data_IF_467191474518
#
_entry.id   IF_467191474518
#
_cell.length_a   1.000
_cell.length_b   1.000
_cell.length_c   1.000
_cell.angle_alpha   90.00
_cell.angle_beta   90.00
_cell.angle_gamma   90.00
#
_symmetry.space_group_name_H-M   'P 1'
#
loop_
_entity.id
_entity.type
_entity.pdbx_description
1 polymer ?
#
# COMPACT_ATOMS: atom_id res chain seq x y z
N UNK A 1 -13.01 26.52 52.29
CA UNK A 1 -13.19 27.62 53.61
C UNK A 1 -14.80 28.18 53.57
N UNK A 2 -14.64 28.59 54.83
CA UNK A 2 -15.95 29.28 55.29
C UNK A 2 -16.29 30.93 54.65
N UNK A 3 -17.66 31.35 54.71
CA UNK A 3 -17.79 33.06 54.72
C UNK A 3 -19.06 33.52 55.26
N UNK A 4 -18.91 34.65 55.47
CA UNK A 4 -20.04 35.32 56.18
C UNK A 4 -21.52 35.74 55.54
N UNK A 5 -22.27 35.45 56.51
CA UNK A 5 -23.41 36.31 55.14
C UNK A 5 -23.61 37.29 55.92
N UNK A 6 -24.04 38.84 55.27
CA UNK A 6 -24.22 39.81 55.39
C UNK A 6 -25.96 40.18 55.93
N UNK A 7 -26.41 40.28 56.95
CA UNK A 7 -27.53 40.74 57.15
C UNK A 7 -28.35 41.60 57.27
N UNK A 8 -29.73 42.34 56.57
CA UNK A 8 -29.69 43.82 57.09
C UNK A 8 -31.33 43.63 57.34
N UNK A 9 -31.30 43.78 58.60
CA UNK A 9 -32.41 44.12 59.12
C UNK A 9 -33.24 45.84 59.41
N UNK A 10 -34.72 45.44 58.76
CA UNK A 10 -35.21 46.75 58.82
C UNK A 10 -36.40 46.91 59.49
N UNK A 11 -37.17 47.98 60.64
CA UNK A 11 -36.52 49.09 60.25
C UNK A 11 -34.93 49.54 60.59
N UNK A 12 -33.70 50.42 60.77
CA UNK A 12 -32.65 49.94 60.94
C UNK A 12 -32.69 50.18 62.95
N UNK A 13 -33.52 50.93 63.49
CA UNK A 13 -34.10 50.54 65.11
C UNK A 13 -34.16 49.90 65.12
N UNK A 14 -34.50 48.41 64.36
CA UNK A 14 -35.44 47.25 64.79
C UNK A 14 -34.08 46.42 65.77
N UNK A 15 -34.67 45.17 66.73
CA UNK A 15 -33.75 44.23 67.12
C UNK A 15 -33.06 43.67 66.50
N UNK A 16 -31.22 43.25 66.41
CA UNK A 16 -30.13 42.74 65.83
C UNK A 16 -30.10 41.62 65.97
N UNK A 17 -31.03 41.11 66.76
CA UNK A 17 -30.53 39.81 67.23
C UNK A 17 -31.27 38.64 66.07
N UNK A 18 -30.11 37.56 65.68
CA UNK A 18 -30.48 36.66 64.62
C UNK A 18 -30.53 35.08 65.38
N UNK A 19 -31.33 34.50 64.50
CA UNK A 19 -31.19 33.23 64.66
C UNK A 19 -30.84 32.61 63.56
N UNK A 20 -29.89 32.14 63.42
CA UNK A 20 -29.39 30.58 61.95
C UNK A 20 -29.43 29.44 62.46
N UNK A 21 -30.16 29.21 61.31
CA UNK A 21 -30.30 27.66 61.38
C UNK A 21 -30.25 26.73 59.33
N UNK A 22 -29.51 25.75 59.47
CA UNK A 22 -29.19 25.15 58.03
C UNK A 22 -30.41 23.91 58.23
N UNK A 23 -30.63 24.31 56.83
CA UNK A 23 -31.78 22.88 56.53
C UNK A 23 -31.09 21.19 56.37
N UNK A 24 -29.69 21.32 55.89
CA UNK A 24 -28.71 20.22 56.14
C UNK A 24 -27.37 20.94 57.37
N UNK A 25 -27.53 20.07 58.22
CA UNK A 25 -25.85 20.57 59.07
C UNK A 25 -25.19 19.38 58.78
N UNK A 26 -25.32 18.27 57.94
CA UNK A 26 -24.28 17.15 56.93
C UNK A 26 -23.40 18.36 55.92
N UNK A 27 -24.34 19.17 55.17
CA UNK A 27 -24.09 19.68 54.24
C UNK A 27 -22.90 20.86 54.63
N UNK A 28 -23.33 21.84 55.41
CA UNK A 28 -22.87 23.25 55.95
C UNK A 28 -23.05 22.85 57.03
N UNK A 29 -22.55 23.77 57.99
CA UNK A 29 -23.02 24.41 59.42
C UNK A 29 -22.87 26.15 59.51
N UNK A 30 -23.62 26.74 59.93
CA UNK A 30 -24.04 28.19 60.04
C UNK A 30 -23.57 28.31 61.74
N UNK A 31 -23.05 29.71 62.35
CA UNK A 31 -22.56 29.43 63.38
C UNK A 31 -23.51 30.92 63.93
N UNK A 32 -23.58 31.34 65.05
CA UNK A 32 -24.16 32.39 65.72
C UNK A 32 -23.80 33.63 65.27
N UNK A 33 -22.58 34.15 64.32
CA UNK A 33 -22.98 35.10 64.02
C UNK A 33 -22.89 34.81 62.04
N UNK A 34 -23.82 33.74 61.63
CA UNK A 34 -23.86 33.82 60.38
C UNK A 34 -22.60 33.51 59.29
N UNK A 35 -21.72 33.01 60.09
CA UNK A 35 -20.42 32.41 59.62
C UNK A 35 -20.85 30.84 58.88
N UNK A 36 -20.68 30.87 57.97
CA UNK A 36 -20.80 29.59 57.00
C UNK A 36 -19.99 28.44 56.77
N UNK A 37 -19.68 27.04 57.28
CA UNK A 37 -18.67 26.42 56.91
C UNK A 37 -18.92 24.99 56.21
N UNK A 38 -18.50 24.71 54.98
CA UNK A 38 -19.10 23.59 54.16
C UNK A 38 -17.98 22.68 55.08
N UNK A 39 -19.58 21.19 55.11
CA UNK A 39 -18.50 20.26 55.76
C UNK A 39 -18.56 19.34 54.60
N UNK A 40 -19.34 19.02 53.80
CA UNK A 40 -19.73 17.62 52.46
C UNK A 40 -20.37 18.44 51.26
N UNK A 41 -20.16 17.82 50.43
CA UNK A 41 -20.67 18.05 48.93
C UNK A 41 -21.89 18.23 49.22
N UNK A 42 -22.64 19.21 48.35
CA UNK A 42 -24.20 19.16 48.56
C UNK A 42 -25.04 21.10 48.46
N UNK A 43 -26.36 20.87 48.56
CA UNK A 43 -26.91 22.40 48.95
C UNK A 43 -27.68 21.70 50.08
N UNK A 44 -27.70 23.09 50.67
CA UNK A 44 -28.28 23.30 51.89
C UNK A 44 -28.92 24.55 51.90
N UNK A 45 -30.22 25.16 52.10
CA UNK A 45 -30.83 26.44 52.55
C UNK A 45 -30.06 26.46 54.08
N UNK A 46 -29.52 27.83 54.18
CA UNK A 46 -29.22 28.16 55.55
C UNK A 46 -30.43 29.43 55.54
N UNK A 47 -31.55 29.56 56.74
CA UNK A 47 -32.40 30.85 57.11
C UNK A 47 -31.73 31.31 57.98
N UNK A 48 -31.74 32.61 58.14
CA UNK A 48 -31.69 33.56 59.02
C UNK A 48 -33.02 33.98 59.59
N UNK A 49 -33.37 34.15 60.90
CA UNK A 49 -34.68 34.70 61.45
C UNK A 49 -34.53 35.30 62.54
N UNK A 50 -35.54 36.80 62.33
CA UNK A 50 -35.44 37.65 63.48
C UNK A 50 -35.50 36.63 65.04
N UNK A 51 -34.72 37.25 65.64
CA UNK A 51 -35.11 36.92 67.17
C UNK A 51 -36.46 37.53 67.80
N UNK A 52 -37.12 38.59 67.28
CA UNK A 52 -38.32 39.13 68.08
C UNK A 52 -39.61 38.47 67.42
N UNK A 53 -39.40 38.52 66.25
CA UNK A 53 -40.20 38.09 65.09
C UNK A 53 -40.07 37.18 64.33
N UNK A 54 -40.50 35.82 65.22
CA UNK A 54 -40.17 34.66 63.82
C UNK A 54 -40.33 34.23 62.59
N UNK A 55 -41.76 34.66 62.48
CA UNK A 55 -42.34 35.24 60.82
C UNK A 55 -41.13 35.92 59.80
N UNK A 56 -40.57 36.65 60.08
CA UNK A 56 -39.55 37.38 59.49
C UNK A 56 -38.34 36.93 59.31
N UNK A 57 -37.72 36.24 58.29
CA UNK A 57 -36.84 35.57 57.90
C UNK A 57 -36.21 35.55 56.72
N UNK A 58 -35.21 35.04 55.94
CA UNK A 58 -34.73 34.93 54.81
C UNK A 58 -33.61 33.94 54.61
N UNK A 59 -33.45 33.46 53.08
CA UNK A 59 -32.99 31.96 52.55
C UNK A 59 -31.85 32.91 52.41
N UNK A 60 -30.68 32.04 52.23
CA UNK A 60 -29.41 31.32 51.05
C UNK A 60 -29.52 30.38 50.93
N UNK A 61 -29.38 29.77 49.75
CA UNK A 61 -28.81 29.10 49.16
C UNK A 61 -27.57 28.57 49.26
N UNK A 62 -27.10 27.87 49.92
CA UNK A 62 -25.57 27.31 49.96
C UNK A 62 -25.48 25.92 48.93
N UNK A 63 -24.18 25.92 48.60
CA UNK A 63 -24.02 24.97 47.72
C UNK A 63 -21.92 24.80 48.03
N UNK A 64 -22.18 23.33 48.75
CA UNK A 64 -20.91 23.03 48.85
C UNK A 64 -20.10 22.63 48.12
N UNK A 65 -19.09 22.80 47.46
CA UNK A 65 -17.98 22.07 46.15
C UNK A 65 -16.61 21.22 46.69
N UNK A 66 -16.35 20.96 46.33
CA UNK A 66 -14.56 19.87 46.45
C UNK A 66 -14.17 20.72 45.55
N UNK A 67 -12.97 21.80 45.63
CA UNK A 67 -12.18 22.31 44.54
C UNK A 67 -11.07 21.35 43.83
N UNK A 68 -10.93 19.95 44.60
CA UNK A 68 -10.03 19.53 43.77
C UNK A 68 -10.33 17.90 43.37
N UNK A 69 -11.32 17.95 43.34
CA UNK A 69 -12.44 17.00 42.68
C UNK A 69 -12.35 17.35 41.53
N UNK A 70 -12.67 16.08 40.59
CA UNK A 70 -11.51 16.21 38.59
C UNK A 70 -13.48 16.60 38.52
N UNK A 71 -13.48 17.53 37.54
CA UNK A 71 -14.69 18.60 37.10
C UNK A 71 -14.69 17.78 35.59
N UNK A 72 -13.42 18.14 34.86
CA UNK A 72 -13.08 18.04 33.51
C UNK A 72 -12.34 17.25 33.26
N UNK A 73 -12.29 16.67 31.63
CA UNK A 73 -11.00 15.59 31.40
C UNK A 73 -10.67 16.52 29.79
N UNK A 74 -9.46 16.71 29.52
CA UNK A 74 -8.82 16.51 28.33
C UNK A 74 -8.17 15.83 27.61
N UNK A 75 -8.34 15.52 26.70
CA UNK A 75 -7.69 14.72 25.80
C UNK A 75 -6.78 15.11 25.01
N UNK A 76 -5.32 14.39 24.86
CA UNK A 76 -4.83 15.26 23.36
C UNK A 76 -5.28 14.78 22.01
N UNK A 77 -5.81 13.99 21.71
CA UNK A 77 -6.66 13.39 20.79
C UNK A 77 -8.47 12.75 20.80
N UNK A 78 -9.42 13.36 20.27
CA UNK A 78 -10.34 13.05 20.36
C UNK A 78 -11.08 11.93 19.43
N UNK A 79 -10.14 11.14 18.36
CA UNK A 79 -10.40 10.45 17.51
C UNK A 79 -8.86 9.65 16.86
N UNK A 80 -9.00 8.66 16.69
CA UNK A 80 -7.71 7.74 15.70
C UNK A 80 -8.06 6.93 15.26
N UNK A 81 -7.40 6.29 14.01
CA UNK A 81 -7.28 5.35 12.78
C UNK A 81 -5.67 4.21 13.63
N UNK A 82 -6.51 2.83 13.96
CA UNK A 82 -5.11 2.08 13.82
C UNK A 82 -5.37 1.18 13.01
N UNK A 83 -4.30 0.50 12.48
CA UNK A 83 -4.45 -0.63 11.62
C UNK A 83 -4.53 -2.06 12.87
N UNK A 84 -5.15 -3.19 12.43
CA UNK A 84 -5.40 -4.25 12.68
C UNK A 84 -4.05 -5.31 13.92
N UNK A 85 -4.11 -5.33 14.68
CA UNK A 85 -2.96 -5.75 15.26
C UNK A 85 -2.22 -4.40 15.93
N UNK A 86 -2.12 -3.16 15.44
CA UNK A 86 -2.11 -2.04 15.93
C UNK A 86 -2.54 -1.61 17.18
N UNK A 87 -2.01 -0.23 17.67
CA UNK A 87 -2.49 0.43 18.80
C UNK A 87 -1.67 2.09 19.12
N UNK A 88 -2.97 2.51 19.67
CA UNK A 88 -2.07 4.28 20.05
C UNK A 88 -3.04 4.22 21.48
N UNK A 89 -2.53 5.95 22.04
CA UNK A 89 -2.84 6.20 22.98
C UNK A 89 -3.40 8.06 23.10
N UNK A 90 -4.66 7.97 23.78
CA UNK A 90 -4.84 9.59 23.91
C UNK A 90 -4.12 10.10 25.10
N UNK A 91 -3.30 10.89 25.58
CA UNK A 91 -3.22 11.14 27.08
C UNK A 91 -4.06 11.89 28.02
N UNK A 92 -4.17 11.51 28.79
CA UNK A 92 -5.73 12.34 29.82
C UNK A 92 -4.73 13.34 30.34
N UNK A 93 -5.74 14.41 30.62
CA UNK A 93 -5.46 15.71 31.82
C UNK A 93 -6.54 15.55 32.40
N UNK A 94 -6.94 15.38 33.76
CA UNK A 94 -7.84 15.74 34.67
C UNK A 94 -8.20 17.14 35.27
N UNK A 95 -9.12 17.39 34.73
CA UNK A 95 -8.89 19.02 35.39
C UNK A 95 -9.68 18.86 36.87
N UNK A 96 -9.43 20.16 38.21
CA UNK A 96 -8.77 20.80 37.70
C UNK A 96 -7.32 20.08 38.17
N UNK A 97 -6.13 20.35 37.88
CA UNK A 97 -4.82 19.69 38.06
C UNK A 97 -4.07 19.69 39.27
N UNK A 98 -4.97 20.51 40.36
CA UNK A 98 -4.55 20.12 41.77
C UNK A 98 -5.78 18.74 42.20
N UNK A 99 -5.98 18.39 41.30
CA UNK A 99 -7.34 17.10 41.83
C UNK A 99 -6.45 16.15 42.77
N UNK A 100 -6.72 15.56 43.61
CA UNK A 100 -6.16 14.71 44.63
C UNK A 100 -6.51 13.23 44.19
N UNK A 101 -7.77 12.71 43.17
CA UNK A 101 -7.44 11.86 42.84
C UNK A 101 -7.97 11.43 41.10
N UNK A 102 -6.84 11.09 40.78
CA UNK A 102 -6.91 10.93 38.97
C UNK A 102 -6.45 9.72 38.35
N UNK A 103 -7.63 8.96 39.02
CA UNK A 103 -7.61 7.77 38.59
C UNK A 103 -8.25 7.67 37.53
N UNK A 104 -7.73 6.50 36.24
CA UNK A 104 -8.89 6.84 34.80
C UNK A 104 -9.95 5.60 35.17
N UNK A 105 -10.84 5.07 34.33
CA UNK A 105 -11.33 3.84 34.25
C UNK A 105 -11.54 4.08 32.66
N UNK A 106 -11.44 3.10 31.83
CA UNK A 106 -11.51 2.88 30.50
C UNK A 106 -12.09 1.90 29.88
N UNK A 107 -13.76 2.35 28.78
CA UNK A 107 -14.27 1.21 28.37
C UNK A 107 -14.10 1.39 26.91
N UNK A 108 -14.04 0.14 26.35
CA UNK A 108 -14.63 -0.26 24.94
C UNK A 108 -15.99 0.34 25.20
N UNK A 109 -16.54 0.62 23.81
CA UNK A 109 -18.16 0.62 23.62
C UNK A 109 -18.30 -1.23 22.60
N UNK A 110 -17.14 -1.54 22.01
CA UNK A 110 -17.29 -3.02 21.30
C UNK A 110 -15.75 -3.30 21.22
N UNK A 111 -15.18 -4.30 22.06
CA UNK A 111 -14.05 -4.88 22.51
C UNK A 111 -14.01 -6.09 21.51
N UNK A 112 -14.63 -6.41 20.19
CA UNK A 112 -14.29 -7.08 19.36
C UNK A 112 -13.71 -6.16 17.97
N UNK A 113 -14.02 -4.87 18.32
CA UNK A 113 -13.31 -3.90 17.10
C UNK A 113 -11.92 -3.40 18.04
N UNK A 114 -11.86 -2.81 19.00
CA UNK A 114 -10.91 -2.49 20.07
C UNK A 114 -11.16 -2.60 21.29
N UNK A 115 -9.88 -3.21 21.95
CA UNK A 115 -10.17 -3.24 23.36
C UNK A 115 -9.34 -1.58 24.04
N UNK A 116 -9.12 -1.77 25.31
CA UNK A 116 -8.35 -0.53 25.83
C UNK A 116 -7.58 -1.45 27.37
N UNK A 117 -6.85 -0.89 27.57
CA UNK A 117 -6.03 -0.94 28.75
C UNK A 117 -6.01 -0.50 29.96
N UNK A 118 -5.51 -0.48 31.50
CA UNK A 118 -6.18 0.17 31.76
C UNK A 118 -4.67 1.34 32.50
N UNK A 119 -3.93 1.59 31.16
CA UNK A 119 -3.27 2.95 31.07
C UNK A 119 -3.65 3.87 30.16
N UNK A 120 -4.92 3.05 28.88
CA UNK A 120 -5.55 3.76 28.07
C UNK A 120 -4.95 3.58 26.63
N UNK A 121 -4.18 2.79 26.66
CA UNK A 121 -3.69 2.04 25.03
C UNK A 121 -4.62 1.20 24.47
N UNK A 122 -5.01 1.70 23.56
CA UNK A 122 -5.91 1.12 22.50
C UNK A 122 -5.47 0.61 21.49
N UNK A 123 -6.28 -1.14 21.11
CA UNK A 123 -5.26 -1.63 20.51
C UNK A 123 -6.61 -2.20 19.59
N UNK A 124 -6.22 -2.34 18.34
CA UNK A 124 -7.26 -2.80 16.82
C UNK A 124 -7.60 -4.27 17.10
N UNK A 125 -8.59 -4.64 16.72
CA UNK A 125 -9.06 -6.23 17.11
C UNK A 125 -9.14 -6.43 15.53
N UNK A 126 -10.40 -6.24 14.90
CA UNK A 126 -10.72 -6.28 13.40
C UNK A 126 -11.31 -4.48 13.47
N UNK A 127 -11.96 -4.78 12.18
CA UNK A 127 -12.05 -3.56 11.13
C UNK A 127 -13.82 -3.02 11.76
N UNK A 128 -13.56 -1.79 11.79
CA UNK A 128 -14.79 -1.44 12.18
C UNK A 128 -14.40 -0.09 13.03
N UNK A 129 -15.70 0.55 13.84
CA UNK A 129 -15.89 1.51 14.26
C UNK A 129 -16.63 1.15 15.86
N UNK A 130 -15.25 2.26 16.90
CA UNK A 130 -16.27 2.13 18.58
C UNK A 130 -15.62 3.08 18.86
N UNK A 131 -16.52 3.51 20.04
CA UNK A 131 -16.02 4.35 20.75
C UNK A 131 -15.51 3.66 22.18
N UNK A 132 -13.88 4.37 22.48
CA UNK A 132 -13.21 4.36 23.68
C UNK A 132 -13.87 5.31 24.82
N UNK A 133 -14.38 5.63 25.73
CA UNK A 133 -14.19 6.13 26.91
C UNK A 133 -13.53 6.11 28.05
N UNK A 134 -13.38 7.22 28.44
CA UNK A 134 -12.60 7.27 29.75
C UNK A 134 -13.35 8.20 30.77
N UNK A 135 -13.18 7.36 31.95
CA UNK A 135 -14.41 8.10 33.17
C UNK A 135 -13.06 8.34 34.63
N UNK A 136 -13.49 9.55 35.11
CA UNK A 136 -12.42 10.05 36.14
C UNK A 136 -13.37 9.11 36.96
N UNK A 137 -12.55 8.02 38.07
CA UNK A 137 -12.67 7.50 39.18
C UNK A 137 -13.23 8.15 40.25
N UNK A 138 -13.20 9.61 40.65
CA UNK A 138 -13.37 10.04 41.55
C UNK A 138 -14.65 10.76 41.26
N UNK A 139 -14.97 10.56 40.47
CA UNK A 139 -16.52 11.22 39.76
C UNK A 139 -16.61 10.77 38.24
N UNK A 140 -17.45 9.37 38.24
CA UNK A 140 -17.71 9.23 37.24
C UNK A 140 -18.79 9.93 36.18
N UNK A 141 -19.49 10.84 36.74
CA UNK A 141 -20.35 11.56 35.51
C UNK A 141 -19.38 12.57 34.64
N UNK A 142 -18.13 12.77 34.70
CA UNK A 142 -17.10 13.09 33.89
C UNK A 142 -16.25 11.82 33.11
N UNK A 143 -16.35 12.29 31.96
CA UNK A 143 -16.30 11.27 31.25
C UNK A 143 -15.66 11.88 29.58
N UNK A 144 -15.24 11.54 29.10
CA UNK A 144 -14.39 12.14 28.08
C UNK A 144 -14.16 11.03 26.76
N UNK A 145 -14.90 10.42 25.38
CA UNK A 145 -14.77 10.15 24.48
C UNK A 145 -13.54 10.16 23.73
N UNK A 146 -13.12 8.99 22.76
CA UNK A 146 -12.40 8.78 21.81
C UNK A 146 -12.82 7.90 20.58
N UNK A 147 -13.12 8.42 19.70
CA UNK A 147 -13.18 7.81 18.32
C UNK A 147 -12.71 6.92 17.65
N UNK A 148 -12.45 5.71 17.50
CA UNK A 148 -11.38 4.48 17.72
C UNK A 148 -11.74 4.13 15.89
N UNK A 149 -11.44 4.10 14.37
CA UNK A 149 -11.63 3.70 13.37
C UNK A 149 -10.60 2.52 13.41
N UNK A 150 -10.79 1.76 13.55
CA UNK A 150 -10.38 0.24 12.98
C UNK A 150 -9.92 -0.08 11.36
N UNK A 151 -8.75 0.10 10.77
CA UNK A 151 -8.88 -0.62 9.70
C UNK A 151 -7.80 -1.61 9.30
N UNK A 152 -8.65 -2.40 8.28
CA UNK A 152 -7.79 -3.72 7.54
C UNK A 152 -6.53 -3.11 6.33
N UNK A 153 -5.11 -3.60 7.23
CA UNK A 153 -4.07 -3.01 5.81
C UNK A 153 -4.25 -4.00 4.95
N UNK A 154 -4.84 -5.21 5.29
CA UNK A 154 -4.55 -6.06 4.34
C UNK A 154 -5.90 -6.16 3.44
N UNK A 155 -6.63 -5.95 3.39
CA UNK A 155 -8.10 -5.45 2.54
C UNK A 155 -7.78 -4.52 1.08
N UNK A 156 -8.35 -4.40 0.33
CA UNK A 156 -8.12 -4.09 -0.97
C UNK A 156 -8.77 -2.73 -0.84
N UNK A 157 -8.43 -1.66 -1.00
CA UNK A 157 -9.12 -0.13 -0.85
C UNK A 157 -8.96 0.34 -1.89
N UNK A 158 -8.43 0.28 -3.09
CA UNK A 158 -8.12 0.67 -4.21
C UNK A 158 -8.00 -0.38 -6.10
N UNK A 159 -8.26 0.16 -6.92
CA UNK A 159 -8.13 -0.52 -8.08
C UNK A 159 -6.83 0.68 -8.92
N UNK A 160 -6.00 0.07 -9.46
CA UNK A 160 -4.91 1.35 -10.36
C UNK A 160 -4.86 -0.26 -11.42
N UNK A 161 -5.53 0.69 -12.73
CA UNK A 161 -5.03 -0.04 -13.82
C UNK A 161 -3.74 0.96 -15.01
N UNK A 162 -3.20 -0.40 -15.86
CA UNK A 162 -2.24 0.08 -16.68
C UNK A 162 -2.50 0.90 -17.83
N UNK A 163 -4.20 1.29 -18.00
CA UNK A 163 -5.25 1.46 -18.67
C UNK A 163 -6.80 1.40 -18.62
N UNK A 164 -7.13 2.80 -18.50
CA UNK A 164 -8.59 2.81 -18.35
C UNK A 164 -9.17 2.97 -20.15
N UNK A 165 -8.55 3.09 -20.87
CA UNK A 165 -8.92 2.51 -22.72
C UNK A 165 -8.67 1.96 -22.89
N UNK A 166 -9.41 1.24 -24.15
CA UNK A 166 -8.55 0.27 -25.22
C UNK A 166 -8.97 0.29 -26.36
N UNK A 167 -8.94 0.02 -27.71
CA UNK A 167 -9.04 0.23 -29.33
C UNK A 167 -8.92 -0.99 -29.30
N UNK A 168 -9.47 -1.74 -29.16
CA UNK A 168 -9.73 -3.63 -30.26
C UNK A 168 -10.43 -3.70 -31.64
N UNK A 169 -9.11 -4.36 -32.18
CA UNK A 169 -9.43 -4.64 -33.66
C UNK A 169 -10.85 -5.93 -33.28
N UNK A 170 -11.80 -5.71 -34.20
CA UNK A 170 -12.83 -7.46 -34.41
C UNK A 170 -12.07 -8.53 -34.33
N UNK A 171 -11.99 -9.75 -32.94
CA UNK A 171 -11.03 -10.74 -33.21
C UNK A 171 -9.61 -10.60 -32.82
N UNK A 172 -9.21 -9.62 -32.46
CA UNK A 172 -8.18 -9.33 -31.49
C UNK A 172 -8.54 -9.03 -30.06
N UNK A 173 -7.23 -9.32 -29.08
CA UNK A 173 -7.64 -9.00 -27.65
C UNK A 173 -6.78 -7.95 -26.93
N UNK A 174 -7.21 -7.56 -25.79
CA UNK A 174 -6.35 -6.56 -25.49
C UNK A 174 -6.51 -6.89 -23.88
N UNK A 175 -5.64 -6.17 -23.04
CA UNK A 175 -5.56 -6.25 -21.79
C UNK A 175 -5.09 -4.88 -21.01
N UNK A 176 -5.67 -5.24 -19.90
CA UNK A 176 -5.20 -4.10 -18.46
C UNK A 176 -4.73 -4.80 -17.48
N UNK A 177 -3.53 -4.01 -17.33
CA UNK A 177 -2.83 -4.99 -15.99
C UNK A 177 -3.56 -4.41 -14.52
N UNK A 178 -4.12 -5.24 -13.75
CA UNK A 178 -5.04 -4.50 -12.61
C UNK A 178 -3.81 -4.59 -11.02
N UNK A 179 -3.47 -3.42 -10.41
CA UNK A 179 -2.99 -3.18 -9.53
C UNK A 179 -3.48 -3.28 -7.91
N UNK A 180 -3.82 -4.29 -7.51
CA UNK A 180 -4.73 -4.18 -6.17
C UNK A 180 -3.82 -3.65 -5.02
N UNK A 181 -4.63 -2.12 -4.55
CA UNK A 181 -3.80 -1.54 -3.48
C UNK A 181 -4.89 -1.80 -1.98
N UNK A 182 -3.91 -1.58 -0.90
CA UNK A 182 -2.75 -1.51 -0.86
C UNK A 182 -1.82 -2.88 -1.05
N UNK A 183 -0.30 -2.89 -1.41
CA UNK A 183 0.40 -4.04 -1.77
C UNK A 183 0.56 -4.59 -1.05
N UNK A 184 -0.16 -4.51 0.52
CA UNK A 184 -0.30 -5.93 1.28
C UNK A 184 -1.55 -6.51 1.58
N UNK A 185 -2.41 -5.87 0.64
CA UNK A 185 -3.80 -6.86 0.34
C UNK A 185 -3.37 -8.29 0.56
N UNK A 186 -3.57 -9.19 1.50
CA UNK A 186 -3.82 -10.51 0.99
C UNK A 186 -4.27 -11.30 -0.17
N UNK A 187 -5.66 -11.00 -0.29
CA UNK A 187 -6.80 -11.38 -1.23
C UNK A 187 -7.05 -10.57 -2.24
N UNK A 188 -6.20 -10.97 -3.61
CA UNK A 188 -6.10 -10.05 -4.60
C UNK A 188 -7.19 -10.49 -5.84
N UNK A 189 -8.07 -11.41 -5.49
CA UNK A 189 -8.77 -11.94 -6.24
C UNK A 189 -9.57 -10.38 -7.55
N UNK A 190 -9.74 -11.18 -8.47
CA UNK A 190 -10.53 -10.17 -9.79
C UNK A 190 -11.55 -10.93 -10.02
N UNK A 191 -12.14 -10.01 -10.39
CA UNK A 191 -13.83 -10.19 -10.87
C UNK A 191 -14.32 -9.65 -11.97
N UNK A 192 -14.17 -9.96 -13.11
CA UNK A 192 -14.46 -9.32 -14.51
C UNK A 192 -15.86 -9.13 -14.93
N UNK A 193 -16.48 -8.11 -15.45
CA UNK A 193 -17.81 -8.39 -16.23
C UNK A 193 -17.60 -7.14 -17.60
N UNK A 194 -18.11 -7.37 -18.68
CA UNK A 194 -18.68 -6.73 -19.66
C UNK A 194 -20.13 -6.48 -19.60
N UNK A 195 -20.10 -4.75 -19.62
CA UNK A 195 -21.49 -4.37 -19.83
C UNK A 195 -22.41 -4.49 -21.43
N UNK A 196 -21.77 -5.06 -22.15
CA UNK A 196 -22.10 -5.65 -23.29
C UNK A 196 -21.09 -6.69 -24.15
N UNK A 197 -21.24 -7.90 -23.55
CA UNK A 197 -20.52 -9.21 -24.19
C UNK A 197 -20.42 -9.52 -26.03
N UNK A 198 -21.69 -8.52 -26.02
CA UNK A 198 -21.62 -8.87 -28.01
C UNK A 198 -21.15 -7.50 -28.69
N UNK A 199 -20.11 -6.80 -27.77
CA UNK A 199 -19.24 -5.78 -28.54
C UNK A 199 -17.81 -6.54 -27.94
N UNK A 200 -17.71 -6.78 -26.89
CA UNK A 200 -16.59 -7.36 -26.42
C UNK A 200 -16.65 -7.94 -25.01
N UNK A 201 -16.06 -9.41 -24.88
CA UNK A 201 -15.89 -10.47 -23.81
C UNK A 201 -14.89 -9.90 -22.90
N UNK A 202 -14.66 -10.36 -21.69
CA UNK A 202 -13.42 -10.39 -20.67
C UNK A 202 -13.76 -11.67 -20.18
N UNK A 203 -12.41 -12.49 -19.93
CA UNK A 203 -12.14 -13.70 -19.35
C UNK A 203 -12.05 -13.11 -17.79
N UNK A 204 -11.30 -14.48 -17.07
CA UNK A 204 -11.20 -14.39 -15.75
C UNK A 204 -9.68 -13.83 -15.40
N UNK A 205 -9.21 -13.74 -16.28
CA UNK A 205 -7.38 -13.52 -16.37
C UNK A 205 -7.12 -11.94 -17.23
N UNK A 206 -8.81 -11.00 -17.30
CA UNK A 206 -8.47 -9.63 -17.52
C UNK A 206 -8.38 -9.52 -19.27
N UNK A 207 -8.23 -10.57 -19.97
CA UNK A 207 -7.95 -10.49 -21.62
C UNK A 207 -9.60 -10.07 -21.89
N UNK A 208 -9.63 -8.83 -22.29
CA UNK A 208 -10.83 -8.39 -23.35
C UNK A 208 -10.31 -8.39 -25.08
N UNK A 209 -11.17 -9.39 -25.39
CA UNK A 209 -11.95 -9.37 -26.58
C UNK A 209 -12.35 -9.33 -27.34
N UNK A 210 -12.54 -8.32 -28.71
CA UNK A 210 -13.41 -7.58 -29.51
C UNK A 210 -13.91 -8.60 -30.42
N UNK A 211 -15.22 -8.27 -30.26
CA UNK A 211 -16.38 -9.65 -30.62
C UNK A 211 -16.99 -8.79 -32.09
N UNK A 212 -17.48 -7.70 -31.59
CA UNK A 212 -18.36 -6.62 -32.87
C UNK A 212 -18.05 -5.41 -32.66
N UNK A 213 -18.00 -4.38 -33.95
CA UNK A 213 -17.78 -3.34 -33.91
C UNK A 213 -18.90 -2.54 -32.79
N UNK A 214 -17.92 -1.30 -32.22
CA UNK A 214 -19.24 -0.92 -31.24
C UNK A 214 -17.82 -0.09 -29.88
N UNK A 215 -18.94 0.33 -28.68
CA UNK A 215 -18.14 1.01 -27.11
C UNK A 215 -18.83 0.14 -26.42
N UNK A 216 -18.30 -0.74 -25.34
CA UNK A 216 -18.55 -0.93 -23.82
C UNK A 216 -17.64 -0.87 -22.94
N UNK A 217 -18.05 -0.99 -21.86
CA UNK A 217 -17.38 -0.85 -20.35
C UNK A 217 -16.73 -2.41 -20.06
N UNK A 218 -15.70 -2.26 -19.76
CA UNK A 218 -15.24 -3.38 -18.89
C UNK A 218 -14.85 -3.03 -17.59
N UNK A 219 -15.45 -4.17 -16.71
CA UNK A 219 -15.41 -3.61 -15.22
C UNK A 219 -14.49 -4.53 -14.43
N UNK A 220 -13.61 -4.21 -14.08
CA UNK A 220 -12.88 -5.47 -12.93
C UNK A 220 -13.10 -5.01 -11.63
N UNK A 221 -13.50 -5.55 -10.10
CA UNK A 221 -14.40 -5.56 -8.98
C UNK A 221 -13.04 -6.51 -8.23
N UNK A 222 -12.85 -5.76 -7.10
CA UNK A 222 -12.01 -6.79 -6.18
C UNK A 222 -12.98 -7.50 -5.52
N UNK A 223 -12.93 -8.61 -5.21
CA UNK A 223 -13.03 -9.87 -4.67
C UNK A 223 -13.40 -9.96 -3.62
N UNK A 224 -12.71 -9.26 -2.58
CA UNK A 224 -12.61 -8.89 -1.21
C UNK A 224 -13.04 -8.13 -1.12
N UNK A 225 -13.11 -7.26 -1.44
CA UNK A 225 -13.72 -5.66 -1.38
C UNK A 225 -14.94 -5.28 -2.97
N UNK A 226 -16.16 -6.09 -2.75
CA UNK A 226 -16.93 -5.55 -4.01
C UNK A 226 -17.34 -4.06 -4.31
N UNK A 227 -16.91 -3.04 -3.15
CA UNK A 227 -17.27 -1.81 -3.59
C UNK A 227 -16.23 -1.01 -4.39
N UNK A 228 -15.01 -2.01 -4.24
CA UNK A 228 -13.69 -1.38 -5.23
C UNK A 228 -13.86 -2.09 -6.67
N UNK A 229 -14.15 -1.16 -7.26
CA UNK A 229 -14.33 -1.50 -9.04
C UNK A 229 -13.49 -0.22 -9.53
N UNK A 230 -12.78 -0.66 -10.89
CA UNK A 230 -12.07 -0.20 -11.79
C UNK A 230 -12.67 -0.27 -13.17
N UNK A 231 -12.76 0.98 -14.07
CA UNK A 231 -13.77 0.67 -15.21
C UNK A 231 -12.73 0.98 -16.65
N UNK A 232 -12.84 0.34 -17.54
CA UNK A 232 -11.78 0.51 -18.96
C UNK A 232 -13.31 1.02 -20.21
N UNK A 233 -12.85 1.85 -20.76
CA UNK A 233 -13.76 1.90 -22.10
C UNK A 233 -12.72 1.28 -23.33
N UNK A 234 -13.72 0.04 -23.72
CA UNK A 234 -13.51 -0.32 -24.79
C UNK A 234 -14.09 0.19 -26.19
N UNK A 235 -13.42 0.44 -27.03
CA UNK A 235 -14.06 0.54 -28.35
C UNK A 235 -13.45 -0.41 -29.56
N UNK A 236 -14.13 -1.29 -29.80
CA UNK A 236 -14.08 -2.16 -30.85
C UNK A 236 -14.27 -1.81 -32.44
N UNK A 237 -12.91 -1.60 -33.03
CA UNK A 237 -13.25 -1.53 -34.51
C UNK A 237 -13.27 -2.38 -35.38
N UNK A 238 -14.13 -2.03 -36.56
CA UNK A 238 -13.83 -2.88 -37.93
C UNK A 238 -12.84 -2.89 -38.88
N UNK A 239 -12.37 -4.67 -39.19
CA UNK A 239 -11.40 -4.38 -40.11
C UNK A 239 -11.37 -3.79 -41.57
N UNK A 240 -10.66 -3.12 -41.53
CA UNK A 240 -10.78 -2.70 -43.50
C UNK A 240 -10.34 -3.53 -44.21
N UNK A 241 -11.25 -3.85 -44.93
CA UNK A 241 -10.45 -4.93 -45.80
C UNK A 241 -10.17 -4.57 -47.13
N UNK A 242 -9.25 -4.16 -47.71
CA UNK A 242 -8.86 -3.77 -48.92
C UNK A 242 -8.29 -5.20 -49.37
N UNK A 243 -9.34 -5.08 -50.66
CA UNK A 243 -9.72 -5.85 -51.48
C UNK A 243 -8.82 -5.46 -52.98
N UNK A 244 -7.61 -6.08 -52.96
CA UNK A 244 -6.69 -5.85 -53.81
C UNK A 244 -7.12 -7.42 -55.20
N UNK A 245 -7.45 -6.45 -56.30
CA UNK A 245 -7.55 -6.74 -57.39
C UNK A 245 -6.61 -7.36 -58.17
N UNK A 246 -6.14 -8.63 -58.26
CA UNK A 246 -5.18 -9.11 -59.35
C UNK A 246 -5.66 -8.82 -60.48
N UNK A 247 -4.61 -7.56 -61.62
CA UNK A 247 -4.64 -7.54 -62.85
C UNK A 247 -2.93 -8.08 -62.65
N UNK A 248 -2.95 -8.92 -63.78
CA UNK A 248 -1.65 -9.76 -64.68
C UNK A 248 -1.61 -8.90 -65.35
N UNK A 249 0.31 -8.55 -65.28
CA UNK A 249 0.87 -7.91 -66.54
C UNK A 249 2.45 -7.83 -66.21
N UNK A 250 3.13 -8.21 -67.41
CA UNK A 250 4.78 -8.87 -67.77
C UNK A 250 5.76 -8.22 -66.75
N UNK A 251 6.91 -9.17 -67.26
CA UNK A 251 8.20 -9.74 -66.52
C UNK A 251 9.12 -8.27 -66.93
N UNK A 252 9.26 -6.98 -66.16
CA UNK A 252 11.21 -6.66 -66.30
C UNK A 252 11.58 -6.81 -64.93
N UNK A 253 12.50 -7.14 -65.05
CA UNK A 253 13.53 -6.96 -63.92
C UNK A 253 14.39 -5.93 -63.84
N UNK A 254 14.56 -4.99 -62.42
CA UNK A 254 15.11 -4.15 -61.87
C UNK A 254 15.62 -4.54 -60.31
N UNK A 255 16.91 -4.73 -59.65
CA UNK A 255 17.35 -4.73 -58.83
C UNK A 255 17.36 -3.91 -57.78
N UNK A 256 16.97 -3.93 -56.29
CA UNK A 256 17.40 -3.45 -55.31
C UNK A 256 16.78 -2.05 -54.83
N UNK A 257 15.94 -2.59 -53.76
CA UNK A 257 16.19 -1.89 -52.34
C UNK A 257 14.56 -2.22 -51.67
N UNK A 258 14.77 -2.99 -50.83
CA UNK A 258 13.82 -3.54 -49.60
C UNK A 258 13.85 -2.33 -48.77
N UNK A 259 12.97 -1.00 -48.75
CA UNK A 259 13.00 -0.57 -47.81
C UNK A 259 11.55 -1.28 -47.41
N UNK A 260 11.76 -1.78 -45.62
CA UNK A 260 10.72 -1.99 -45.23
C UNK A 260 10.28 -0.60 -44.21
N UNK A 261 9.23 0.36 -44.71
CA UNK A 261 8.52 0.73 -43.71
C UNK A 261 7.83 0.34 -42.53
N UNK A 262 8.02 0.83 -41.69
CA UNK A 262 8.29 -0.14 -40.45
C UNK A 262 6.64 -0.07 -39.55
N UNK A 263 6.63 -1.07 -39.23
CA UNK A 263 4.84 -1.74 -38.03
C UNK A 263 5.66 -0.60 -36.76
N UNK A 264 4.88 0.56 -36.74
CA UNK A 264 5.20 1.27 -35.13
C UNK A 264 4.07 0.51 -34.28
N UNK A 265 4.35 -0.57 -34.05
CA UNK A 265 4.29 -0.52 -32.40
C UNK A 265 5.14 0.55 -31.88
N UNK A 266 4.56 1.41 -31.07
CA UNK A 266 4.72 2.32 -30.35
C UNK A 266 5.15 1.88 -28.48
N UNK A 267 5.77 1.35 -28.10
CA UNK A 267 6.68 1.10 -26.63
C UNK A 267 7.20 2.24 -26.47
N UNK A 268 6.41 2.73 -25.04
CA UNK A 268 6.55 3.41 -24.44
C UNK A 268 7.89 3.26 -24.02
N UNK A 269 9.11 4.49 -23.93
CA UNK A 269 10.33 4.44 -23.49
C UNK A 269 9.83 5.51 -22.48
N UNK A 270 10.49 5.26 -21.16
CA UNK A 270 11.11 6.35 -20.42
C UNK A 270 12.43 5.91 -19.58
N UNK A 271 12.88 7.33 -19.30
CA UNK A 271 13.77 7.66 -18.45
C UNK A 271 13.87 7.91 -17.42
N UNK A 272 13.94 7.34 -16.19
CA UNK A 272 13.47 8.07 -14.75
C UNK A 272 14.85 7.81 -13.84
N UNK A 273 15.43 8.82 -13.30
CA UNK A 273 16.68 9.06 -13.36
C UNK A 273 17.52 8.13 -13.34
N UNK A 274 18.56 8.25 -14.98
CA UNK A 274 19.29 7.48 -15.88
C UNK A 274 18.79 6.16 -16.30
N UNK A 275 18.02 5.75 -15.54
CA UNK A 275 17.61 4.31 -15.56
C UNK A 275 16.15 4.47 -16.84
N UNK A 276 16.41 3.11 -17.70
CA UNK A 276 15.44 3.25 -19.21
C UNK A 276 14.41 1.78 -18.87
N UNK A 277 13.54 2.09 -18.96
CA UNK A 277 12.48 1.21 -18.71
C UNK A 277 11.22 1.67 -20.50
N UNK A 278 11.07 0.61 -20.75
CA UNK A 278 10.33 -0.05 -22.15
C UNK A 278 9.14 -0.45 -21.43
N UNK A 279 7.77 0.29 -21.70
CA UNK A 279 6.34 -0.63 -21.46
C UNK A 279 6.61 -0.62 -19.84
N UNK A 280 7.38 -0.24 -18.99
CA UNK A 280 7.53 -0.45 -17.49
C UNK A 280 9.09 -1.30 -17.55
N UNK A 281 9.12 -1.90 -18.42
CA UNK A 281 10.01 -2.96 -17.86
C UNK A 281 11.78 -2.53 -17.84
N UNK A 282 12.39 -2.45 -16.67
CA UNK A 282 14.04 -2.00 -16.81
C UNK A 282 14.29 -2.96 -17.98
N UNK A 283 15.54 -1.89 -18.56
CA UNK A 283 16.18 -2.50 -19.80
C UNK A 283 17.25 -1.97 -19.20
N UNK A 284 18.41 -3.19 -19.31
CA UNK A 284 19.70 -2.99 -19.39
C UNK A 284 20.19 -3.79 -20.33
N UNK A 285 21.51 -3.34 -21.26
CA UNK A 285 21.68 -4.22 -22.46
C UNK A 285 23.03 -3.46 -22.60
N UNK A 286 23.23 -2.85 -24.51
CA UNK A 286 25.04 -2.84 -24.42
C UNK A 286 23.97 -1.80 -24.56
N UNK A 287 23.32 -0.98 -25.18
CA UNK A 287 22.56 -0.06 -25.37
C UNK A 287 22.05 0.97 -24.59
N UNK A 288 21.51 0.45 -23.55
CA UNK A 288 21.18 1.02 -22.03
C UNK A 288 21.96 0.39 -21.13
N UNK A 289 22.63 1.18 -20.43
CA UNK A 289 23.15 1.34 -19.05
C UNK A 289 22.46 1.76 -17.71
N UNK A 290 22.88 1.22 -16.48
CA UNK A 290 22.45 1.49 -15.51
C UNK A 290 23.54 3.00 -14.96
N UNK A 291 23.19 3.65 -14.07
CA UNK A 291 23.73 4.56 -13.58
C UNK A 291 25.38 3.45 -12.67
N UNK A 292 26.16 4.52 -12.34
CA UNK A 292 27.49 3.94 -11.77
C UNK A 292 26.85 3.77 -9.71
N UNK A 293 25.57 4.30 -9.64
CA UNK A 293 25.08 4.63 -8.39
C UNK A 293 23.95 4.00 -8.15
N UNK A 294 23.25 3.22 -9.14
CA UNK A 294 22.47 2.45 -9.00
C UNK A 294 22.35 0.91 -8.08
N UNK A 295 21.71 1.14 -6.77
CA UNK A 295 22.45 0.16 -5.76
C UNK A 295 20.60 -0.34 -5.44
N UNK A 296 20.93 -1.83 -5.67
CA UNK A 296 20.06 -2.81 -5.23
C UNK A 296 20.60 -3.34 -3.54
N UNK A 297 19.35 -3.35 -2.89
CA UNK A 297 20.02 -4.30 -1.93
C UNK A 297 20.44 -6.04 -1.94
N UNK A 298 20.33 -6.45 -3.65
CA UNK A 298 20.56 -7.61 -3.49
C UNK A 298 19.51 -8.24 -4.80
N UNK A 299 19.69 -9.43 -4.42
CA UNK A 299 18.39 -9.95 -6.16
C UNK A 299 17.12 -9.89 -5.48
N UNK A 300 16.11 -9.29 -6.03
CA UNK A 300 15.03 -8.53 -6.09
C UNK A 300 14.28 -9.94 -5.62
N UNK A 301 13.46 -9.56 -4.58
CA UNK A 301 12.95 -10.41 -3.83
C UNK A 301 11.77 -11.21 -4.28
N UNK A 302 10.94 -11.12 -5.58
CA UNK A 302 9.78 -11.39 -6.23
C UNK A 302 10.44 -12.98 -7.03
N UNK A 303 11.93 -12.01 -8.12
CA UNK A 303 12.76 -13.00 -8.46
C UNK A 303 13.22 -13.90 -7.57
N UNK A 304 13.61 -13.90 -6.70
CA UNK A 304 14.15 -14.79 -5.65
C UNK A 304 12.92 -15.77 -5.71
N UNK A 305 12.11 -14.98 -4.96
CA UNK A 305 10.52 -16.39 -4.49
C UNK A 305 9.74 -17.31 -5.34
N UNK A 306 9.99 -16.77 -7.30
CA UNK A 306 9.75 -17.42 -8.40
C UNK A 306 10.87 -18.22 -8.66
N UNK A 307 12.38 -17.94 -8.32
CA UNK A 307 13.10 -18.91 -8.47
C UNK A 307 13.17 -19.87 -7.80
N UNK A 308 12.83 -19.85 -6.38
CA UNK A 308 12.12 -20.89 -5.31
C UNK A 308 11.78 -21.73 -5.66
N UNK A 309 10.67 -21.05 -6.02
CA UNK A 309 9.41 -22.01 -7.04
C UNK A 309 9.75 -23.03 -8.23
N UNK A 310 10.13 -22.15 -8.69
CA UNK A 310 10.98 -23.12 -10.00
C UNK A 310 11.74 -23.48 -9.69
N UNK A 311 12.45 -23.93 -8.82
CA UNK A 311 13.74 -25.02 -8.32
C UNK A 311 12.91 -26.02 -7.67
N UNK A 312 11.78 -25.86 -6.91
CA UNK A 312 11.41 -26.60 -6.06
C UNK A 312 9.72 -27.33 -6.87
N UNK A 313 9.64 -27.02 -7.82
CA UNK A 313 8.94 -27.96 -8.89
C UNK A 313 9.61 -28.77 -9.91
N UNK A 314 11.18 -28.40 -9.94
CA UNK A 314 12.13 -29.12 -11.00
C UNK A 314 12.79 -29.94 -10.09
N UNK A 315 12.46 -29.92 -9.10
CA UNK A 315 13.06 -30.99 -8.00
C UNK A 315 12.03 -32.20 -7.92
N UNK A 316 10.83 -32.15 -8.05
CA UNK A 316 9.81 -32.84 -7.81
C UNK A 316 9.52 -33.66 -9.07
N UNK A 317 10.91 -32.74 -10.42
CA UNK A 317 10.87 -34.16 -11.13
C UNK A 317 12.54 -34.72 -11.71
N UNK A 318 13.35 -34.69 -10.20
CA UNK A 318 14.00 -35.24 -9.75
C UNK A 318 15.25 -34.39 -10.54
N UNK A 319 15.10 -32.87 -11.13
CA UNK A 319 16.05 -32.04 -11.55
C UNK A 319 16.69 -30.81 -10.09
N UNK A 320 17.55 -30.50 -10.26
CA UNK A 320 18.63 -29.55 -9.67
C UNK A 320 18.74 -28.56 -9.99
N UNK A 321 17.91 -26.94 -9.34
CA UNK A 321 18.21 -25.67 -10.12
C UNK A 321 19.08 -25.17 -8.94
N UNK A 322 19.73 -24.21 -9.10
CA UNK A 322 20.71 -23.91 -8.25
C UNK A 322 21.23 -22.32 -8.90
N UNK A 323 21.30 -21.16 -7.88
CA UNK A 323 21.74 -19.85 -8.44
C UNK A 323 23.07 -20.06 -8.19
N UNK A 324 23.64 -19.86 -9.12
CA UNK A 324 25.01 -19.71 -8.99
C UNK A 324 25.88 -18.22 -9.28
N UNK A 325 25.47 -17.27 -9.58
CA UNK A 325 24.88 -16.08 -9.21
C UNK A 325 23.68 -15.26 -9.78
N UNK A 326 23.43 -14.26 -8.84
CA UNK A 326 22.52 -13.42 -8.40
C UNK A 326 23.09 -11.84 -8.73
N UNK A 327 22.66 -10.92 -8.28
CA UNK A 327 23.04 -9.74 -7.87
C UNK A 327 24.53 -9.54 -7.85
N UNK A 328 25.30 -8.33 -9.23
CA UNK A 328 26.21 -8.42 -9.26
C UNK A 328 26.34 -6.75 -9.03
N UNK A 329 27.18 -5.84 -8.36
CA UNK A 329 27.34 -4.65 -8.19
C UNK A 329 27.86 -3.64 -9.13
N UNK A 330 27.78 -2.22 -9.38
CA UNK A 330 28.42 -1.96 -10.66
C UNK A 330 30.28 -2.24 -10.77
N UNK A 331 31.07 -2.06 -9.34
CA UNK A 331 31.99 -2.44 -8.79
C UNK A 331 32.84 -3.67 -9.08
N UNK A 332 31.86 -4.81 -9.00
CA UNK A 332 32.35 -5.90 -8.98
C UNK A 332 32.33 -6.17 -10.37
N UNK A 333 31.36 -5.80 -11.33
CA UNK A 333 31.18 -5.63 -12.75
C UNK A 333 32.42 -4.98 -13.34
N UNK A 334 32.80 -3.94 -13.07
CA UNK A 334 33.86 -3.40 -13.21
C UNK A 334 35.42 -4.25 -13.49
N UNK A 335 35.70 -4.88 -12.25
CA UNK A 335 36.55 -5.82 -11.60
C UNK A 335 36.69 -7.18 -12.78
N UNK A 336 35.13 -7.85 -12.86
CA UNK A 336 35.17 -8.66 -14.02
C UNK A 336 35.76 -8.21 -14.99
N UNK A 337 35.06 -7.37 -15.48
CA UNK A 337 34.99 -6.81 -17.01
C UNK A 337 36.78 -6.76 -17.22
N UNK A 338 37.47 -5.71 -16.50
CA UNK A 338 38.57 -5.73 -16.88
C UNK A 338 39.59 -6.62 -16.83
N UNK A 339 39.26 -7.84 -16.20
CA UNK A 339 39.98 -9.30 -16.25
C UNK A 339 39.75 -10.10 -17.33
N UNK A 340 38.58 -9.77 -18.02
CA UNK A 340 38.57 -10.69 -19.45
C UNK A 340 38.74 -9.94 -20.60
N UNK A 341 38.86 -8.72 -20.25
CA UNK A 341 39.95 -7.33 -21.06
C UNK A 341 41.03 -7.95 -21.24
N UNK A 342 41.67 -8.11 -19.85
CA UNK A 342 42.95 -8.83 -19.75
C UNK A 342 43.23 -9.94 -20.24
N UNK A 343 42.81 -10.96 -20.13
CA UNK A 343 43.08 -11.95 -20.27
C UNK A 343 42.78 -12.47 -22.17
N UNK A 344 41.62 -11.74 -22.54
CA UNK A 344 41.42 -12.07 -23.93
C UNK A 344 41.30 -10.81 -24.84
N UNK A 345 41.50 -9.66 -24.64
CA UNK A 345 41.59 -8.67 -25.27
C UNK A 345 39.62 -7.89 -25.41
N UNK A 346 39.75 -6.71 -25.45
CA UNK A 346 38.57 -5.92 -25.33
C UNK A 346 37.45 -6.51 -26.61
N UNK A 347 37.74 -6.63 -27.79
CA UNK A 347 37.06 -6.86 -28.64
C UNK A 347 36.28 -8.58 -27.94
N UNK A 348 36.72 -9.61 -27.27
CA UNK A 348 36.69 -10.72 -27.08
C UNK A 348 35.69 -10.34 -26.14
N UNK A 349 35.95 -9.44 -24.93
CA UNK A 349 35.33 -9.27 -23.61
C UNK A 349 33.89 -8.63 -23.89
N UNK A 350 33.91 -7.76 -24.71
CA UNK A 350 32.31 -7.19 -25.48
C UNK A 350 31.63 -8.18 -25.50
N UNK A 351 31.78 -9.52 -26.23
CA UNK A 351 30.48 -10.29 -26.79
C UNK A 351 30.35 -11.45 -25.86
N UNK A 352 30.91 -11.67 -24.62
CA UNK A 352 30.47 -12.99 -24.09
C UNK A 352 30.25 -11.92 -22.60
N UNK A 353 31.13 -10.54 -22.06
CA UNK A 353 30.72 -9.99 -20.74
C UNK A 353 29.73 -8.98 -21.30
N UNK A 354 29.90 -7.92 -20.09
CA UNK A 354 29.33 -6.82 -19.78
C UNK A 354 30.30 -5.32 -19.31
N UNK A 355 30.33 -4.38 -20.24
CA UNK A 355 30.79 -2.87 -20.11
C UNK A 355 30.17 -2.67 -18.53
N UNK A 356 30.53 -2.11 -17.28
CA UNK A 356 30.05 -1.88 -16.16
C UNK A 356 28.63 -0.52 -16.16
N UNK A 357 28.17 -1.26 -15.49
CA UNK A 357 26.65 -0.28 -16.13
C UNK A 357 25.86 -0.86 -17.13
N UNK A 358 26.24 -1.94 -17.96
CA UNK A 358 25.70 -2.91 -18.98
C UNK A 358 25.32 -4.13 -18.57
N UNK A 359 25.43 -4.78 -17.64
CA UNK A 359 24.97 -5.85 -17.41
C UNK A 359 23.87 -6.11 -16.34
N UNK A 360 23.06 -6.91 -16.73
CA UNK A 360 21.28 -7.23 -15.93
C UNK A 360 21.89 -7.77 -14.76
N UNK A 361 22.37 -8.46 -14.13
CA UNK A 361 23.17 -8.72 -12.70
C UNK A 361 22.80 -7.11 -11.65
N UNK A 362 23.31 -6.25 -12.18
CA UNK A 362 23.20 -5.25 -11.76
C UNK A 362 21.78 -4.65 -11.12
N UNK A 363 20.65 -5.06 -12.06
CA UNK A 363 19.39 -4.60 -11.47
C UNK A 363 18.65 -5.77 -10.54
N UNK A 364 19.46 -6.92 -9.97
CA UNK A 364 18.86 -7.85 -9.47
C UNK A 364 17.75 -8.70 -9.53
N UNK A 365 17.56 -8.57 -11.00
CA UNK A 365 16.82 -9.51 -11.92
C UNK A 365 16.88 -10.62 -13.00
N UNK A 366 18.75 -10.53 -13.21
CA UNK A 366 19.08 -11.54 -13.41
C UNK A 366 19.59 -12.81 -12.58
N UNK A 367 19.80 -14.03 -13.06
CA UNK A 367 20.21 -15.18 -12.06
C UNK A 367 20.79 -16.08 -13.28
N UNK A 368 22.29 -16.47 -13.07
CA UNK A 368 22.81 -17.37 -13.55
C UNK A 368 22.55 -18.84 -13.05
N UNK A 369 22.43 -19.97 -13.30
CA UNK A 369 22.10 -21.16 -13.05
C UNK A 369 22.71 -22.50 -13.22
N UNK A 370 22.95 -23.17 -12.26
CA UNK A 370 24.36 -24.05 -12.31
C UNK A 370 25.25 -24.10 -12.67
N UNK A 371 25.86 -24.54 -13.77
CA UNK A 371 27.14 -24.67 -14.30
C UNK A 371 27.19 -22.99 -15.42
N UNK A 372 27.65 -22.08 -15.13
CA UNK A 372 28.30 -20.94 -15.77
C UNK A 372 28.64 -21.31 -17.18
N UNK A 373 28.41 -22.14 -17.99
CA UNK A 373 29.31 -22.79 -19.13
C UNK A 373 28.60 -23.84 -19.84
N UNK A 374 28.97 -23.53 -20.81
CA UNK A 374 28.01 -24.51 -22.17
C UNK A 374 27.87 -26.13 -21.86
N UNK A 375 28.77 -27.03 -20.62
CA UNK A 375 28.46 -28.08 -19.82
C UNK A 375 26.90 -28.20 -19.40
N UNK A 376 26.28 -26.91 -19.18
CA UNK A 376 24.75 -27.40 -18.95
C UNK A 376 23.84 -27.20 -20.13
N UNK A 377 24.22 -26.59 -21.16
CA UNK A 377 23.45 -27.32 -22.26
C UNK A 377 22.73 -28.70 -22.18
N UNK A 378 23.63 -29.68 -21.94
CA UNK A 378 22.94 -31.20 -22.41
C UNK A 378 22.55 -31.68 -21.14
N UNK A 379 22.07 -30.79 -20.31
CA UNK A 379 21.38 -31.15 -18.77
C UNK A 379 19.78 -31.20 -19.14
N UNK A 380 19.49 -32.12 -18.42
CA UNK A 380 17.79 -32.47 -18.55
C UNK A 380 16.95 -30.70 -17.73
N UNK A 381 18.21 -30.68 -16.68
CA UNK A 381 17.87 -28.94 -16.25
C UNK A 381 18.05 -27.78 -17.56
N UNK A 382 18.85 -28.03 -18.16
CA UNK A 382 18.65 -26.82 -18.78
C UNK A 382 17.49 -27.35 -19.99
N UNK A 383 17.25 -28.58 -20.60
CA UNK A 383 16.01 -28.87 -21.66
C UNK A 383 14.93 -28.12 -20.72
N UNK A 384 14.74 -28.17 -19.98
CA UNK A 384 13.44 -28.09 -18.79
C UNK A 384 13.30 -26.56 -18.73
N UNK A 385 14.29 -25.48 -18.12
CA UNK A 385 14.37 -24.43 -18.09
C UNK A 385 13.59 -23.59 -19.59
N UNK A 386 14.15 -24.55 -20.54
CA UNK A 386 13.96 -23.48 -22.12
C UNK A 386 12.19 -23.88 -22.19
N UNK A 387 11.63 -24.89 -21.19
CA UNK A 387 10.20 -24.82 -21.88
C UNK A 387 9.42 -24.46 -20.48
N UNK A 388 9.92 -24.35 -19.50
CA UNK A 388 9.20 -23.69 -18.34
C UNK A 388 9.38 -22.73 -17.46
N UNK A 389 10.66 -21.94 -17.56
CA UNK A 389 11.31 -20.73 -17.31
C UNK A 389 10.29 -20.03 -16.89
N UNK A 390 9.75 -19.36 -18.49
CA UNK A 390 8.23 -18.65 -17.99
C UNK A 390 7.38 -18.32 -17.38
N UNK A 391 7.06 -19.73 -17.04
CA UNK A 391 6.22 -20.11 -16.30
C UNK A 391 6.02 -19.40 -14.63
N UNK A 392 7.01 -19.16 -14.21
CA UNK A 392 8.21 -18.57 -13.34
C UNK A 392 8.22 -17.11 -13.83
N UNK A 393 8.39 -16.40 -14.53
CA UNK A 393 8.91 -14.98 -14.80
C UNK A 393 9.89 -14.97 -15.11
N UNK A 394 10.66 -16.24 -15.92
CA UNK A 394 11.99 -15.72 -16.27
C UNK A 394 12.18 -16.19 -17.82
N UNK A 395 12.65 -15.70 -18.42
CA UNK A 395 13.07 -16.20 -20.23
C UNK A 395 14.73 -16.71 -20.02
N UNK A 396 15.11 -17.18 -21.23
CA UNK A 396 16.47 -16.81 -21.28
C UNK A 396 16.86 -16.15 -22.11
N UNK A 397 17.43 -15.24 -21.14
CA UNK A 397 18.00 -13.96 -21.86
C UNK A 397 18.17 -13.62 -23.01
N UNK A 398 19.52 -14.63 -23.21
CA UNK A 398 20.26 -14.24 -24.53
C UNK A 398 20.15 -15.97 -25.69
N UNK A 399 19.41 -16.07 -25.95
CA UNK A 399 19.22 -17.31 -26.87
C UNK A 399 19.94 -17.64 -28.06
N UNK A 400 20.25 -18.84 -28.24
CA UNK A 400 20.76 -19.13 -29.47
C UNK A 400 19.97 -18.63 -30.55
N UNK A 401 21.03 -18.08 -31.79
CA UNK A 401 21.06 -17.06 -32.65
C UNK A 401 20.16 -15.78 -32.68
N UNK A 402 19.97 -15.55 -31.58
CA UNK A 402 19.90 -14.23 -31.41
C UNK A 402 21.16 -13.01 -31.29
N UNK A 403 21.93 -13.17 -30.89
CA UNK A 403 23.12 -12.29 -30.86
C UNK A 403 23.16 -11.60 -31.60
N UNK A 404 22.72 -11.36 -32.64
CA UNK A 404 22.97 -10.15 -33.62
C UNK A 404 22.20 -8.81 -32.53
N UNK A 405 20.73 -9.41 -32.09
CA UNK A 405 19.73 -8.58 -31.37
C UNK A 405 20.29 -8.30 -30.14
N UNK A 406 20.46 -9.44 -29.03
CA UNK A 406 20.83 -9.25 -27.72
C UNK A 406 22.46 -8.50 -27.66
N UNK A 407 23.42 -8.54 -28.40
CA UNK A 407 24.94 -8.26 -28.59
C UNK A 407 25.61 -9.01 -27.84
N UNK A 408 25.04 -10.17 -27.08
CA UNK A 408 25.51 -11.51 -26.21
C UNK A 408 25.57 -12.67 -27.05
N UNK A 409 26.61 -13.28 -26.54
CA UNK A 409 26.55 -15.03 -27.05
C UNK A 409 25.52 -15.65 -26.10
N UNK A 410 25.49 -16.83 -26.52
CA UNK A 410 23.95 -17.95 -26.38
C UNK A 410 24.56 -18.24 -24.87
N UNK A 411 23.79 -17.82 -23.88
CA UNK A 411 23.99 -18.06 -22.30
C UNK A 411 22.68 -18.77 -22.27
N UNK A 412 22.42 -20.11 -21.89
CA UNK A 412 21.76 -21.07 -21.48
C UNK A 412 21.20 -21.19 -19.85
N UNK A 413 22.08 -20.86 -19.05
CA UNK A 413 21.67 -20.50 -17.77
C UNK A 413 21.44 -18.98 -17.10
N UNK A 414 21.61 -18.10 -18.39
CA UNK A 414 21.46 -16.67 -17.80
C UNK A 414 19.57 -16.37 -18.22
N UNK A 415 18.95 -16.32 -17.23
CA UNK A 415 18.05 -16.33 -16.44
C UNK A 415 17.18 -14.36 -16.09
N UNK A 416 16.45 -14.38 -16.91
CA UNK A 416 16.03 -12.84 -16.84
C UNK A 416 14.62 -12.85 -16.27
N UNK A 417 14.22 -12.21 -15.16
CA UNK A 417 13.03 -11.98 -14.64
C UNK A 417 12.22 -11.05 -14.80
N UNK A 418 11.32 -11.14 -15.90
CA UNK A 418 10.14 -10.04 -16.04
C UNK A 418 8.85 -10.16 -15.38
N UNK A 419 8.55 -10.93 -14.46
CA UNK A 419 7.23 -11.28 -14.23
C UNK A 419 6.51 -12.60 -14.90
N UNK A 420 5.70 -13.41 -15.06
CA UNK A 420 4.92 -14.52 -15.07
C UNK A 420 4.35 -14.23 -16.56
N UNK A 421 3.26 -13.44 -16.68
CA UNK A 421 3.06 -12.78 -17.98
C UNK A 421 3.59 -12.47 -19.30
N UNK A 422 4.49 -11.46 -18.90
CA UNK A 422 5.27 -10.98 -19.66
C UNK A 422 6.66 -11.90 -20.16
N UNK A 423 7.10 -12.47 -19.11
CA UNK A 423 8.26 -13.88 -19.81
C UNK A 423 7.61 -14.74 -20.53
N UNK A 424 5.82 -14.59 -20.42
CA UNK A 424 5.30 -15.62 -20.80
C UNK A 424 5.26 -15.34 -22.64
N UNK A 425 4.66 -13.85 -22.48
CA UNK A 425 4.12 -13.45 -24.06
C UNK A 425 5.69 -13.31 -24.63
N UNK A 426 6.70 -12.78 -23.98
CA UNK A 426 8.51 -13.30 -24.69
C UNK A 426 8.69 -14.55 -25.64
N UNK A 427 8.57 -15.71 -24.82
CA UNK A 427 8.57 -16.82 -24.96
C UNK A 427 7.32 -17.36 -26.16
N UNK A 428 6.29 -16.56 -25.84
CA UNK A 428 5.22 -17.20 -27.22
C UNK A 428 5.74 -16.68 -28.04
N UNK A 429 6.47 -15.70 -28.22
CA UNK A 429 6.85 -14.74 -29.46
C UNK A 429 8.05 -15.57 -30.01
N UNK A 430 8.73 -16.36 -29.40
CA UNK A 430 10.00 -16.84 -30.14
C UNK A 430 11.06 -15.94 -30.14
N UNK A 431 10.78 -14.45 -30.16
CA UNK A 431 11.54 -13.20 -30.00
C UNK A 431 12.63 -13.27 -28.89
N UNK A 432 14.20 -12.38 -28.63
CA UNK A 432 14.20 -12.54 -27.48
C UNK A 432 13.97 -10.88 -27.41
N UNK A 433 13.98 -10.52 -25.84
CA UNK A 433 13.77 -9.34 -25.44
C UNK A 433 13.82 -8.09 -26.07
N UNK A 434 14.93 -7.89 -26.66
CA UNK A 434 15.33 -6.52 -27.70
C UNK A 434 14.38 -6.81 -29.00
N UNK A 435 14.05 -7.60 -29.58
CA UNK A 435 12.97 -7.75 -30.86
C UNK A 435 11.94 -8.06 -30.24
N UNK A 436 11.14 -8.35 -28.99
CA UNK A 436 10.25 -8.22 -28.50
C UNK A 436 9.91 -6.67 -28.29
N UNK A 437 10.94 -5.24 -27.84
CA UNK A 437 10.38 -4.88 -27.44
C UNK A 437 10.82 -3.43 -28.56
N UNK A 438 11.23 -3.73 -29.51
CA UNK A 438 11.78 -3.50 -30.84
C UNK A 438 13.09 -2.30 -30.34
N UNK A 439 13.69 -2.76 -29.46
CA UNK A 439 14.87 -1.50 -28.78
C UNK A 439 16.49 -2.22 -29.59
N UNK A 440 17.25 -1.61 -29.43
CA UNK A 440 18.74 -1.68 -29.85
C UNK A 440 19.67 -2.56 -28.63
N UNK A 441 20.73 -3.04 -28.87
CA UNK A 441 22.04 -3.83 -28.32
C UNK A 441 22.87 -3.19 -28.92
N UNK A 442 23.93 -2.17 -28.37
CA UNK A 442 24.99 -1.75 -29.27
C UNK A 442 25.62 -1.33 -28.29
N UNK A 443 27.10 -1.37 -28.38
CA UNK A 443 27.69 -0.08 -27.20
C UNK A 443 27.89 1.32 -28.98
N UNK A 444 27.81 2.37 -27.51
CA UNK A 444 28.18 3.75 -28.22
C UNK A 444 29.79 3.26 -28.90
N UNK A 445 30.20 3.94 -30.12
CA UNK A 445 31.69 3.79 -31.15
C UNK A 445 31.97 4.98 -30.77
#
# INVERSE_FOLDING_TARGET
MGGISYVTMLPATADRREIWSCSDESIAVVDNEGWIVGKSEGTCVVTVTSFNNPAVKADIKVTVCDPNKVNAIKLSKTEMSIPIGGGDISYVTMLPTNATNKKEIWISSDESIATVNDEGWVSGIREGTCIVTVYSRANPAVHESIKVNVTDPNKVSAIKLSKYEMNILVGNLDISYVTMLPKTALNVEEVWTSSNPAIATVDKWGNVYGASPGSCIVSVISKANPSVKADIVVNVLSRTTTTTTTTTTTTTTVTTTTTTAPYISSHIVQNINGVTYVDGILIVNKTYSLPKDYAVSGLNANALAQFNTMALDAAQLGLSLKCSSGYRSYSYQETLYNSYVLRDGKLLADTYSARPGHSEHQTGLAIDVNSIDYTFLNTPECAWLEKNAHKYGFIIRYPKGKEAYTGFSYEPWHLRYLGTATATEVYNSGLCLEEYLGISSAYAN
#
